data_IF_262096963782
#
_entry.id   IF_262096963782
#
_cell.length_a   1.000
_cell.length_b   1.000
_cell.length_c   1.000
_cell.angle_alpha   90.00
_cell.angle_beta   90.00
_cell.angle_gamma   90.00
#
_symmetry.space_group_name_H-M   'P 1'
#
loop_
_entity.id
_entity.type
_entity.pdbx_description
1 polymer ?
#
# COMPACT_ATOMS: atom_id res chain seq x y z
N UNK A 1 15.37 14.06 -8.52
CA UNK A 1 14.08 13.69 -8.95
C UNK A 1 13.87 11.87 -8.41
N UNK A 2 12.39 11.69 -8.22
CA UNK A 2 12.35 9.60 -8.12
C UNK A 2 12.32 9.35 -9.57
N UNK A 3 12.78 8.44 -9.52
CA UNK A 3 12.99 7.82 -10.93
C UNK A 3 12.24 6.20 -10.75
N UNK A 4 11.49 5.97 -11.94
CA UNK A 4 11.09 4.94 -12.29
C UNK A 4 9.83 4.72 -11.01
N UNK A 5 9.15 5.63 -11.59
CA UNK A 5 7.84 5.76 -10.97
C UNK A 5 6.66 4.95 -11.46
N UNK A 6 5.57 3.67 -11.03
CA UNK A 6 4.96 3.06 -11.60
C UNK A 6 3.66 3.75 -12.28
N UNK A 7 3.40 3.01 -13.43
CA UNK A 7 2.03 3.48 -14.30
C UNK A 7 0.94 3.88 -13.13
N UNK A 8 0.39 4.51 -14.26
CA UNK A 8 -1.38 4.61 -13.28
C UNK A 8 -2.18 3.56 -12.94
N UNK A 9 -1.94 2.42 -13.37
CA UNK A 9 -2.48 1.27 -13.12
C UNK A 9 -1.52 0.24 -12.81
N UNK A 10 -0.26 0.98 -11.33
CA UNK A 10 0.00 0.17 -11.18
C UNK A 10 0.52 0.24 -9.71
N UNK A 11 0.12 -0.29 -8.01
CA UNK A 11 0.68 0.42 -7.39
C UNK A 11 1.48 0.82 -6.84
N UNK A 12 2.35 1.54 -5.71
CA UNK A 12 2.94 1.66 -5.13
C UNK A 12 2.42 1.20 -2.93
N UNK A 13 3.75 0.15 -2.26
CA UNK A 13 3.73 0.43 -1.70
C UNK A 13 5.03 1.40 -0.99
N UNK A 14 4.95 2.08 0.11
CA UNK A 14 6.12 2.89 0.84
C UNK A 14 5.78 1.95 2.32
N UNK A 15 7.03 2.43 2.56
CA UNK A 15 7.69 1.54 4.04
C UNK A 15 7.52 -0.02 3.61
N UNK A 16 8.23 -0.84 2.98
CA UNK A 16 8.26 -1.82 2.77
C UNK A 16 8.64 -2.48 3.93
N UNK A 17 8.03 -3.45 4.04
CA UNK A 17 8.03 -4.46 5.48
C UNK A 17 8.08 -3.40 7.34
N UNK A 18 7.62 -2.44 7.22
CA UNK A 18 7.22 -1.77 8.27
C UNK A 18 8.68 -0.75 8.42
N UNK A 19 9.67 -0.57 7.99
CA UNK A 19 11.03 -0.74 8.21
C UNK A 19 11.27 0.85 8.84
N UNK A 20 10.67 1.90 8.62
CA UNK A 20 10.07 2.96 9.47
C UNK A 20 9.08 3.23 10.22
N UNK A 21 8.79 3.55 11.55
CA UNK A 21 7.66 4.29 12.45
C UNK A 21 6.77 5.64 11.74
N UNK A 22 6.15 5.41 11.04
CA UNK A 22 5.23 6.04 10.50
C UNK A 22 4.22 4.99 9.49
N UNK A 23 3.18 6.05 9.59
CA UNK A 23 2.11 5.80 8.75
C UNK A 23 1.74 6.14 7.38
N UNK A 24 1.04 5.10 6.02
CA UNK A 24 1.29 6.31 4.76
C UNK A 24 -0.46 6.20 4.43
N UNK A 25 -0.38 7.28 3.91
CA UNK A 25 -1.76 8.04 3.54
C UNK A 25 -2.02 8.13 1.76
N UNK A 26 -1.81 6.65 1.32
CA UNK A 26 -2.07 6.95 -0.45
C UNK A 26 -3.35 7.68 -0.46
N UNK A 27 -3.72 7.89 -2.12
CA UNK A 27 -4.64 8.30 -2.47
C UNK A 27 -5.44 7.53 -2.96
N UNK A 28 -6.60 7.98 -3.19
CA UNK A 28 -7.54 7.22 -3.99
C UNK A 28 -7.48 6.16 -4.98
N UNK A 29 -7.15 6.44 -5.61
CA UNK A 29 -6.85 5.55 -7.08
C UNK A 29 -5.68 4.05 -6.73
N UNK A 30 -4.14 4.93 -5.24
CA UNK A 30 -3.30 3.82 -5.18
C UNK A 30 -4.45 2.92 -3.92
N UNK A 31 -5.03 3.10 -3.12
CA UNK A 31 -5.95 2.39 -2.47
C UNK A 31 -7.00 0.98 -3.10
N UNK A 32 -7.46 1.81 -4.29
CA UNK A 32 -7.96 0.77 -5.31
C UNK A 32 -7.10 -0.36 -5.65
N UNK A 33 -5.97 -0.17 -6.05
CA UNK A 33 -5.24 -0.91 -6.79
C UNK A 33 -4.62 -1.51 -5.73
N UNK A 34 -4.74 -1.41 -4.50
CA UNK A 34 -3.99 -1.92 -3.36
C UNK A 34 -4.91 -2.86 -3.06
N UNK A 35 -6.47 -2.61 -2.96
CA UNK A 35 -6.97 -3.34 -2.72
C UNK A 35 -7.48 -4.46 -3.41
N UNK A 36 -7.42 -4.48 -5.00
CA UNK A 36 -7.51 -5.31 -5.79
C UNK A 36 -6.45 -6.29 -5.74
N UNK A 37 -5.56 -5.77 -5.90
CA UNK A 37 -4.09 -6.86 -5.41
C UNK A 37 -4.28 -7.53 -4.34
N UNK A 38 -4.88 -7.02 -3.08
CA UNK A 38 -5.40 -7.82 -1.95
C UNK A 38 -6.27 -9.16 -2.10
N UNK A 39 -7.11 -8.53 -3.12
CA UNK A 39 -8.27 -9.59 -3.50
C UNK A 39 -7.75 -10.79 -4.69
N UNK A 40 -6.75 -10.20 -5.50
CA UNK A 40 -6.75 -11.34 -6.39
C UNK A 40 -5.20 -11.98 -6.25
N UNK A 41 -4.62 -11.23 -5.70
CA UNK A 41 -3.33 -12.50 -5.73
C UNK A 41 -2.54 -11.79 -4.22
N UNK A 42 -3.11 -11.78 -3.04
CA UNK A 42 -2.40 -11.44 -1.17
C UNK A 42 -1.04 -11.60 -1.34
N UNK A 43 -0.31 -12.84 -1.78
CA UNK A 43 0.82 -13.25 -1.64
C UNK A 43 1.97 -12.54 -2.29
N UNK A 44 1.42 -11.54 -3.50
CA UNK A 44 2.58 -10.04 -4.22
C UNK A 44 2.88 -9.40 -3.63
N UNK A 45 2.01 -9.11 -1.97
CA UNK A 45 2.57 -8.06 -1.04
C UNK A 45 2.62 -8.77 0.40
N UNK A 46 4.08 -8.72 0.44
CA UNK A 46 4.51 -9.29 1.56
C UNK A 46 3.44 -9.22 3.25
N UNK A 47 3.28 -10.32 3.97
CA UNK A 47 3.13 -10.23 5.05
C UNK A 47 2.87 -8.85 6.14
N UNK A 48 3.72 -8.47 6.16
CA UNK A 48 4.13 -7.42 7.32
C UNK A 48 3.54 -6.19 6.47
N UNK A 49 3.47 -5.83 5.49
CA UNK A 49 2.85 -4.84 4.21
C UNK A 49 0.95 -4.62 4.59
N UNK A 50 1.12 -6.33 4.31
CA UNK A 50 -0.87 -5.89 4.26
C UNK A 50 -0.67 -5.84 5.28
N UNK A 51 -0.66 -5.90 6.57
CA UNK A 51 -0.82 -5.66 8.16
C UNK A 51 -0.50 -4.02 8.20
N UNK A 52 -0.05 -3.54 7.75
CA UNK A 52 0.39 -2.05 7.57
C UNK A 52 -0.47 -1.62 6.91
N UNK A 53 -1.18 -2.35 5.92
CA UNK A 53 -2.25 -1.46 4.83
C UNK A 53 -3.42 -1.13 5.69
N UNK A 54 -3.83 -2.45 6.60
CA UNK A 54 -5.08 -2.62 7.39
C UNK A 54 -4.80 -1.56 8.27
N UNK A 55 -4.21 -1.18 8.60
CA UNK A 55 -3.37 -0.90 10.18
C UNK A 55 -4.09 0.93 9.66
N UNK A 56 -3.41 1.09 8.60
CA UNK A 56 -2.98 2.61 7.85
C UNK A 56 -5.09 3.27 7.78
N UNK A 57 -5.44 1.81 6.98
CA UNK A 57 -6.53 2.43 6.68
C UNK A 57 -7.41 2.11 7.42
N UNK A 58 -7.39 1.46 8.88
CA UNK A 58 -8.72 2.01 9.80
C UNK A 58 -8.07 3.36 10.11
N UNK A 59 -6.99 3.71 10.76
CA UNK A 59 -6.80 5.26 11.46
C UNK A 59 -7.12 5.95 10.37
N UNK A 60 -7.26 5.99 9.09
CA UNK A 60 -7.53 7.32 8.17
C UNK A 60 -9.21 7.01 8.43
N UNK A 61 -9.74 5.96 8.54
CA UNK A 61 -11.10 6.37 8.47
C UNK A 61 -11.90 6.60 9.97
N UNK A 62 -11.46 7.06 10.40
CA UNK A 62 -11.76 7.81 11.86
C UNK A 62 -12.34 9.45 11.48
#
# INVERSE_FOLDING_TARGET
MLQNLPEKNEWIILNLQSAGYYKVNYDVDNWALLRRQLLIAPEVIPVPNRAQLIQDASDLAQ
#
